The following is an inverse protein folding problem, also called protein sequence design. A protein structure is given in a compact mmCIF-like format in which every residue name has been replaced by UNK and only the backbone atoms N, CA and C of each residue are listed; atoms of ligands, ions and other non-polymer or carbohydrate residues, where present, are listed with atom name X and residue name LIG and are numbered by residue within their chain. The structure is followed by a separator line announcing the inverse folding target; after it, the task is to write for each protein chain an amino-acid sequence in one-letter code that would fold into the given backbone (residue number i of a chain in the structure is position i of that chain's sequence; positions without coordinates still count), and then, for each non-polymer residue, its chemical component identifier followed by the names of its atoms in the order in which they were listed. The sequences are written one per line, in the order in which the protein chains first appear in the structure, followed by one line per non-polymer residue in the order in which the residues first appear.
data_IF_020527470980
#
_entry.id   IF_020527470980
#
_cell.length_a   1.000
_cell.length_b   1.000
_cell.length_c   1.000
_cell.angle_alpha   90.00
_cell.angle_beta   90.00
_cell.angle_gamma   90.00
#
_symmetry.space_group_name_H-M   'P 1'
#
loop_
_entity.id
_entity.type
_entity.pdbx_description
1 polymer ?
#
# COMPACT_ATOMS: atom_id res chain seq x y z
N UNK A 1 36.04 -44.49 9.64
CA UNK A 1 35.64 -43.14 10.26
C UNK A 1 34.38 -42.68 9.09
N UNK A 2 33.38 -42.42 9.20
CA UNK A 2 32.20 -42.51 9.08
C UNK A 2 32.25 -40.85 7.87
N UNK A 3 32.08 -41.02 5.80
CA UNK A 3 31.29 -40.41 5.23
C UNK A 3 30.06 -39.66 5.91
N UNK A 4 29.63 -38.43 6.37
CA UNK A 4 28.51 -38.03 6.88
C UNK A 4 27.29 -37.53 4.98
N UNK A 5 27.17 -38.56 4.41
CA UNK A 5 26.32 -38.46 4.18
C UNK A 5 24.98 -36.88 3.76
N UNK A 6 25.08 -36.00 3.27
CA UNK A 6 24.34 -34.76 3.11
C UNK A 6 22.97 -35.43 2.61
N UNK A 7 22.24 -35.63 3.75
CA UNK A 7 20.94 -36.08 3.14
C UNK A 7 20.29 -34.47 1.88
N UNK A 8 19.77 -35.09 1.00
CA UNK A 8 19.53 -34.60 0.13
C UNK A 8 18.06 -33.72 0.41
N UNK A 9 17.73 -32.73 0.76
CA UNK A 9 15.76 -32.64 1.17
C UNK A 9 15.35 -32.95 -0.17
N UNK A 10 14.20 -33.73 0.30
CA UNK A 10 13.42 -34.32 -0.81
C UNK A 10 12.99 -33.05 -2.16
N UNK A 11 13.11 -33.20 -3.13
CA UNK A 11 12.84 -31.68 -4.16
C UNK A 11 10.86 -32.74 -4.01
N UNK A 12 10.26 -31.83 -3.35
CA UNK A 12 8.99 -31.80 -3.03
C UNK A 12 8.62 -31.06 -4.70
N UNK A 13 7.36 -31.68 -4.90
CA UNK A 13 6.55 -31.71 -6.00
C UNK A 13 5.55 -30.90 -5.08
N UNK A 14 6.09 -29.69 -4.89
CA UNK A 14 4.94 -29.05 -3.98
C UNK A 14 3.33 -28.73 -4.69
N UNK A 15 2.51 -28.59 -3.82
CA UNK A 15 1.22 -27.95 -4.53
C UNK A 15 1.31 -26.64 -4.49
N UNK A 16 0.82 -26.53 -5.92
CA UNK A 16 0.69 -25.12 -6.27
C UNK A 16 -0.05 -23.87 -5.13
N UNK A 17 0.70 -22.64 -5.64
CA UNK A 17 -0.42 -21.59 -4.93
C UNK A 17 -0.56 -20.77 -6.47
N UNK A 18 -2.34 -20.43 -6.05
CA UNK A 18 -2.67 -19.82 -6.95
C UNK A 18 -2.46 -18.17 -7.03
N UNK A 19 -2.35 -17.37 -7.36
CA UNK A 19 -2.00 -15.69 -6.53
C UNK A 19 -3.33 -15.09 -8.19
N UNK A 20 -4.03 -14.12 -7.54
CA UNK A 20 -4.46 -13.34 -8.06
C UNK A 20 -4.50 -11.68 -7.85
N UNK A 21 -3.89 -10.80 -8.37
CA UNK A 21 -3.91 -9.25 -7.79
C UNK A 21 -4.89 -8.63 -8.13
N UNK A 22 -4.94 -7.34 -7.54
CA UNK A 22 -6.21 -6.57 -8.05
C UNK A 22 -4.92 -5.56 -9.09
N UNK A 23 -5.24 -4.79 -10.13
CA UNK A 23 -4.55 -4.58 -11.18
C UNK A 23 -4.40 -2.89 -11.10
N UNK A 24 -3.72 -2.60 -9.80
CA UNK A 24 -3.17 -1.25 -9.45
C UNK A 24 -1.71 -1.63 -9.15
N UNK A 25 -0.73 -0.49 -9.29
CA UNK A 25 0.59 -0.93 -8.77
C UNK A 25 0.66 -0.83 -7.45
N UNK A 26 0.10 -0.24 -6.38
CA UNK A 26 -0.40 -0.66 -4.72
C UNK A 26 -0.26 -2.30 -4.49
N UNK A 27 -1.19 -2.52 -5.36
CA UNK A 27 -1.72 -3.88 -5.35
C UNK A 27 -0.72 -4.97 -5.53
N UNK A 28 -0.42 -4.84 -7.05
CA UNK A 28 0.38 -5.60 -8.24
C UNK A 28 2.10 -6.05 -7.41
N UNK A 29 2.54 -5.30 -6.95
CA UNK A 29 3.88 -4.78 -6.66
C UNK A 29 3.97 -6.18 -4.93
N UNK A 30 3.60 -5.82 -4.07
CA UNK A 30 2.90 -6.71 -2.85
C UNK A 30 3.03 -8.28 -3.21
N UNK A 31 1.83 -8.07 -4.10
CA UNK A 31 1.65 -9.50 -4.22
C UNK A 31 2.44 -10.32 -5.24
N UNK A 32 3.36 -9.56 -6.24
CA UNK A 32 4.83 -10.36 -6.58
C UNK A 32 5.65 -10.15 -5.69
N UNK A 33 6.17 -9.66 -4.77
CA UNK A 33 6.70 -9.72 -3.92
C UNK A 33 6.52 -10.98 -3.02
N UNK A 34 5.44 -11.02 -2.58
CA UNK A 34 4.71 -12.26 -2.01
C UNK A 34 4.89 -13.89 -2.76
N UNK A 35 4.94 -13.40 -3.80
CA UNK A 35 4.75 -14.76 -5.17
C UNK A 35 6.43 -14.86 -5.32
N UNK A 36 7.44 -14.82 -5.10
CA UNK A 36 8.55 -14.51 -5.11
C UNK A 36 9.28 -15.02 -3.81
N UNK A 37 8.57 -14.20 -2.65
CA UNK A 37 8.82 -15.46 -1.15
C UNK A 37 8.62 -16.89 -1.18
N UNK A 38 7.26 -16.69 -1.73
CA UNK A 38 6.40 -18.72 -1.51
C UNK A 38 6.92 -19.24 -2.75
N UNK A 39 7.67 -18.48 -3.30
CA UNK A 39 8.46 -19.92 -4.50
C UNK A 39 9.84 -19.71 -3.96
N UNK A 40 10.58 -18.48 -3.55
CA UNK A 40 12.16 -18.96 -2.64
C UNK A 40 11.92 -19.35 -1.42
N UNK A 41 10.51 -20.59 -0.80
CA UNK A 41 10.77 -21.16 0.15
C UNK A 41 9.74 -22.99 -0.12
N UNK A 42 9.99 -22.92 -2.05
CA UNK A 42 9.90 -24.36 -2.62
C UNK A 42 7.66 -24.51 -3.19
N UNK A 43 7.55 -23.43 -3.17
CA UNK A 43 6.14 -23.43 -3.71
C UNK A 43 6.21 -23.05 -4.98
N UNK A 44 5.45 -23.79 -5.74
CA UNK A 44 5.30 -23.47 -7.19
C UNK A 44 4.05 -22.26 -7.32
N UNK A 45 4.63 -21.23 -7.73
CA UNK A 45 3.03 -20.19 -8.24
C UNK A 45 2.88 -19.95 -9.57
N UNK A 46 1.50 -19.71 -9.34
CA UNK A 46 0.94 -19.14 -10.77
C UNK A 46 0.10 -17.85 -10.60
N UNK A 47 0.72 -16.69 -11.36
CA UNK A 47 -0.39 -15.65 -10.99
C UNK A 47 -0.88 -15.39 -12.04
N UNK A 48 -2.21 -15.66 -11.65
CA UNK A 48 -3.73 -15.02 -13.13
C UNK A 48 -3.47 -13.90 -12.37
N UNK A 49 -3.52 -12.70 -13.99
CA UNK A 49 -3.86 -11.53 -14.10
C UNK A 49 -4.50 -11.12 -15.41
N UNK A 50 -5.34 -10.15 -15.28
CA UNK A 50 -6.21 -8.68 -16.07
C UNK A 50 -5.48 -8.62 -17.17
N UNK A 51 -6.25 -8.32 -18.36
CA UNK A 51 -5.57 -7.50 -19.84
C UNK A 51 -4.87 -6.70 -19.34
N UNK A 52 -6.40 -5.96 -17.76
CA UNK A 52 -6.68 -4.07 -17.81
C UNK A 52 -5.33 -4.35 -16.78
N UNK A 53 -3.87 -3.10 -17.14
CA UNK A 53 -2.69 -2.89 -16.51
C UNK A 53 -2.03 -4.40 -15.89
N UNK A 54 -2.21 -5.34 -17.08
CA UNK A 54 -1.31 -6.60 -16.79
C UNK A 54 -0.02 -6.33 -16.61
N UNK A 55 1.00 -6.89 -15.76
CA UNK A 55 2.53 -7.21 -15.45
C UNK A 55 2.92 -7.65 -16.63
N UNK A 56 4.63 -7.23 -16.13
CA UNK A 56 5.60 -7.80 -17.38
C UNK A 56 5.71 -8.82 -16.80
N UNK A 57 6.01 -10.30 -17.68
CA UNK A 57 6.36 -11.31 -17.14
C UNK A 57 7.63 -11.56 -16.71
N UNK A 58 8.33 -10.84 -18.26
CA UNK A 58 9.65 -10.53 -18.03
C UNK A 58 10.43 -10.21 -17.10
N UNK A 59 10.25 -9.67 -16.05
CA UNK A 59 10.33 -9.01 -15.05
C UNK A 59 10.69 -10.35 -13.58
N UNK A 60 9.97 -11.33 -13.72
CA UNK A 60 9.55 -12.22 -12.70
C UNK A 60 9.72 -13.50 -13.66
N UNK A 61 10.85 -14.17 -13.86
CA UNK A 61 11.18 -15.00 -15.13
C UNK A 61 10.66 -16.49 -14.27
N UNK A 62 11.12 -16.59 -12.71
CA UNK A 62 10.90 -17.69 -11.82
C UNK A 62 9.08 -17.83 -12.23
N UNK A 63 8.17 -17.03 -12.14
CA UNK A 63 6.75 -17.32 -11.84
C UNK A 63 6.33 -17.23 -13.33
N UNK A 64 5.07 -18.33 -13.20
CA UNK A 64 4.35 -18.50 -13.62
C UNK A 64 3.05 -17.73 -14.06
N UNK A 65 3.05 -17.16 -15.14
CA UNK A 65 1.57 -15.82 -15.50
C UNK A 65 0.61 -17.20 -16.64
N UNK A 66 -0.76 -16.19 -16.23
CA UNK A 66 -1.57 -16.70 -17.00
C UNK A 66 -2.48 -15.60 -17.17
N UNK A 67 -2.56 -15.09 -18.08
CA UNK A 67 -3.91 -14.29 -18.30
C UNK A 67 -5.68 -14.38 -18.34
N UNK A 68 -6.07 -13.94 -17.54
CA UNK A 68 -7.79 -13.77 -18.01
C UNK A 68 -8.12 -12.67 -18.73
N UNK A 69 -8.94 -12.68 -19.88
CA UNK A 69 -9.70 -12.10 -20.43
C UNK A 69 -11.15 -11.43 -20.09
N UNK A 70 -11.07 -10.80 -19.60
CA UNK A 70 -12.08 -9.56 -18.90
C UNK A 70 -12.76 -8.36 -20.10
N UNK A 71 -14.16 -8.41 -19.76
CA UNK A 71 -14.75 -7.75 -20.56
C UNK A 71 -14.88 -6.26 -19.89
N UNK A 72 -14.69 -5.02 -19.67
CA UNK A 72 -14.72 -3.83 -19.12
C UNK A 72 -15.44 -2.52 -19.93
N UNK A 73 -16.56 -2.19 -19.71
CA UNK A 73 -17.36 -0.95 -20.06
C UNK A 73 -16.02 -0.16 -20.02
N UNK A 74 -15.22 0.69 -21.37
CA UNK A 74 -14.84 1.59 -21.54
C UNK A 74 -15.03 2.99 -20.66
N UNK A 75 -15.66 3.41 -19.86
CA UNK A 75 -16.31 4.48 -19.04
C UNK A 75 -15.10 4.13 -17.78
N UNK A 76 -14.81 2.33 -17.41
CA UNK A 76 -14.32 2.14 -16.16
C UNK A 76 -12.69 1.99 -16.88
N UNK A 77 -12.36 1.88 -17.81
CA UNK A 77 -11.30 1.94 -18.58
C UNK A 77 -10.62 3.85 -18.47
N UNK A 78 -11.43 4.36 -18.75
CA UNK A 78 -10.83 5.63 -18.47
C UNK A 78 -10.30 6.27 -17.20
N UNK A 79 -9.05 7.22 -17.47
CA UNK A 79 -8.37 7.40 -16.73
C UNK A 79 -8.91 8.41 -15.58
N UNK A 80 -9.98 9.16 -16.16
CA UNK A 80 -10.76 9.95 -15.17
C UNK A 80 -12.17 8.85 -14.42
N UNK A 81 -12.10 7.85 -14.86
CA UNK A 81 -13.38 6.85 -14.29
C UNK A 81 -12.93 6.95 -12.79
N UNK A 82 -14.24 7.03 -11.82
CA UNK A 82 -14.53 7.35 -10.20
C UNK A 82 -13.71 5.45 -9.68
N UNK A 83 -12.96 5.72 -9.04
CA UNK A 83 -12.19 4.38 -8.41
C UNK A 83 -13.26 3.33 -7.84
N UNK A 84 -14.39 3.98 -7.37
CA UNK A 84 -14.92 3.12 -7.03
C UNK A 84 -15.81 2.51 -7.77
N UNK A 85 -16.49 2.92 -8.88
CA UNK A 85 -17.14 2.38 -10.20
C UNK A 85 -16.08 1.52 -11.00
N UNK A 86 -14.74 1.82 -10.75
CA UNK A 86 -13.89 0.99 -11.71
C UNK A 86 -13.77 -0.06 -11.19
N UNK A 87 -13.62 -0.60 -9.42
CA UNK A 87 -13.29 -1.68 -8.40
C UNK A 87 -15.06 -2.34 -8.87
N UNK A 88 -15.90 -2.00 -8.98
CA UNK A 88 -17.27 -2.44 -9.36
C UNK A 88 -16.97 -3.25 -10.23
N UNK A 89 -16.88 -2.75 -11.71
CA UNK A 89 -16.55 -3.23 -12.71
C UNK A 89 -15.92 -4.10 -13.32
N UNK A 90 -14.62 -3.93 -12.03
CA UNK A 90 -13.36 -5.01 -12.50
C UNK A 90 -14.05 -6.19 -11.77
N UNK A 91 -14.75 -6.30 -10.39
CA UNK A 91 -14.94 -7.28 -9.72
C UNK A 91 -16.10 -8.23 -10.41
N UNK A 92 -17.43 -7.39 -11.30
CA UNK A 92 -18.21 -7.53 -12.07
C UNK A 92 -17.70 -8.51 -13.24
N UNK A 93 -16.89 -8.09 -14.33
CA UNK A 93 -16.49 -8.37 -15.15
C UNK A 93 -14.86 -9.59 -15.28
N UNK A 94 -14.28 -9.68 -13.75
CA UNK A 94 -12.90 -10.86 -14.10
C UNK A 94 -13.68 -12.28 -13.06
N UNK A 95 -15.08 -12.05 -12.61
CA UNK A 95 -15.64 -13.31 -11.47
C UNK A 95 -15.54 -14.65 -12.18
N UNK A 96 -15.89 -14.60 -13.98
CA UNK A 96 -16.19 -15.79 -14.65
C UNK A 96 -14.68 -15.92 -15.22
N UNK A 97 -14.14 -15.10 -16.12
CA UNK A 97 -12.60 -15.16 -16.16
C UNK A 97 -11.72 -15.72 -15.40
N UNK A 98 -12.06 -15.28 -14.03
CA UNK A 98 -11.18 -15.63 -13.12
C UNK A 98 -11.45 -17.29 -12.38
N UNK A 99 -12.57 -17.74 -12.48
CA UNK A 99 -13.60 -18.97 -11.88
C UNK A 99 -12.69 -20.26 -12.86
N UNK A 100 -13.16 -19.62 -14.24
CA UNK A 100 -12.75 -20.38 -15.25
C UNK A 100 -11.39 -20.62 -15.81
N UNK A 101 -10.17 -19.60 -15.41
CA UNK A 101 -8.75 -19.97 -15.19
C UNK A 101 -8.36 -20.69 -14.13
N UNK A 102 -8.95 -20.92 -12.65
CA UNK A 102 -8.92 -21.21 -11.72
C UNK A 102 -9.31 -22.80 -11.85
N UNK A 103 -10.58 -23.02 -12.06
CA UNK A 103 -11.04 -24.50 -12.57
C UNK A 103 -10.31 -25.42 -13.32
N UNK A 104 -9.75 -24.77 -14.45
CA UNK A 104 -8.41 -25.06 -15.51
C UNK A 104 -6.88 -25.08 -14.94
N UNK A 105 -6.58 -24.74 -13.67
CA UNK A 105 -5.87 -25.30 -13.17
C UNK A 105 -5.64 -26.20 -12.53
N UNK A 106 -6.77 -26.06 -11.61
CA UNK A 106 -7.24 -27.38 -10.43
C UNK A 106 -7.84 -28.69 -11.72
N UNK A 107 -7.50 -28.89 -12.88
CA UNK A 107 -7.63 -30.18 -13.71
C UNK A 107 -6.66 -30.11 -14.04
N UNK A 108 -5.35 -29.75 -13.88
CA UNK A 108 -3.41 -29.78 -14.56
C UNK A 108 -3.07 -29.91 -13.58
N UNK A 109 -3.19 -29.28 -12.17
CA UNK A 109 -2.36 -29.32 -11.34
C UNK A 109 -2.82 -29.34 -9.95
N UNK A 110 -1.99 -29.80 -9.08
CA UNK A 110 -2.15 -29.98 -7.87
C UNK A 110 -2.10 -28.59 -6.98
N UNK A 111 -3.53 -27.91 -6.75
CA UNK A 111 -3.26 -26.40 -5.94
C UNK A 111 -3.52 -26.99 -4.62
N UNK A 112 -2.62 -25.69 -3.50
CA UNK A 112 -3.11 -25.82 -2.15
C UNK A 112 -3.84 -25.16 -2.16
N UNK A 113 -4.11 -23.97 -2.13
CA UNK A 113 -4.88 -22.68 -1.81
C UNK A 113 -4.52 -21.50 -3.18
N UNK A 114 -5.85 -20.59 -3.02
CA UNK A 114 -5.74 -19.29 -3.98
C UNK A 114 -5.46 -18.44 -2.89
N UNK A 115 -4.13 -17.37 -3.18
CA UNK A 115 -4.46 -15.85 -2.45
C UNK A 115 -4.50 -15.01 -3.53
N UNK A 116 -5.91 -14.22 -3.02
CA UNK A 116 -6.28 -13.38 -3.99
C UNK A 116 -6.08 -12.04 -2.92
N UNK A 117 -6.67 -10.82 -3.70
CA UNK A 117 -6.15 -9.80 -2.97
C UNK A 117 -7.36 -9.77 -2.99
N UNK A 118 -7.37 -8.81 -1.76
CA UNK A 118 -8.34 -8.78 -0.81
C UNK A 118 -9.68 -8.02 -1.30
N UNK A 119 -9.40 -6.67 -2.25
CA UNK A 119 -10.56 -6.21 -2.85
C UNK A 119 -11.66 -6.94 -4.27
N UNK A 120 -10.58 -8.13 -4.37
CA UNK A 120 -11.68 -8.97 -5.58
C UNK A 120 -12.96 -9.72 -4.74
N UNK A 121 -13.91 -9.08 -3.84
CA UNK A 121 -14.62 -9.75 -3.28
C UNK A 121 -15.37 -11.07 -4.07
N UNK A 122 -15.54 -10.97 -5.50
CA UNK A 122 -15.96 -11.69 -6.33
C UNK A 122 -15.06 -13.24 -6.70
N UNK A 123 -13.69 -12.86 -6.84
CA UNK A 123 -12.83 -13.77 -7.04
C UNK A 123 -12.75 -14.69 -5.60
N UNK A 124 -12.66 -13.97 -4.51
CA UNK A 124 -12.56 -14.51 -3.30
C UNK A 124 -13.61 -15.82 -3.10
N UNK A 125 -15.05 -15.32 -3.50
CA UNK A 125 -16.37 -15.92 -3.60
C UNK A 125 -16.19 -17.08 -4.76
N UNK A 126 -15.55 -16.82 -5.50
CA UNK A 126 -15.81 -17.75 -6.93
C UNK A 126 -14.49 -18.88 -6.48
N UNK A 127 -13.55 -18.75 -6.10
CA UNK A 127 -12.33 -19.74 -5.90
C UNK A 127 -13.01 -20.44 -4.22
N UNK A 128 -13.54 -19.98 -3.46
CA UNK A 128 -14.45 -20.60 -2.11
C UNK A 128 -15.21 -21.49 -3.21
N UNK A 129 -16.47 -21.57 -4.26
CA UNK A 129 -17.24 -22.11 -5.13
C UNK A 129 -16.87 -22.95 -5.54
N UNK A 130 -15.06 -23.18 -5.75
CA UNK A 130 -14.29 -24.24 -6.63
C UNK A 130 -13.97 -25.51 -5.52
N UNK A 131 -14.11 -25.23 -4.10
CA UNK A 131 -13.90 -26.02 -2.86
C UNK A 131 -12.19 -25.35 -2.62
N UNK A 132 -11.55 -24.65 -3.31
CA UNK A 132 -10.48 -24.08 -2.97
C UNK A 132 -10.12 -23.00 -1.93
N UNK A 133 -8.90 -23.47 -1.08
CA UNK A 133 -8.77 -22.68 0.57
C UNK A 133 -8.26 -21.43 -0.11
N UNK A 134 -9.07 -20.42 0.35
CA UNK A 134 -8.99 -18.95 0.07
C UNK A 134 -8.02 -18.09 1.29
N UNK A 135 -6.81 -17.32 0.70
CA UNK A 135 -5.87 -16.66 1.50
C UNK A 135 -6.29 -15.36 1.22
N UNK A 136 -7.26 -14.11 1.96
CA UNK A 136 -7.13 -13.08 1.32
C UNK A 136 -5.97 -12.11 1.82
N UNK A 137 -4.73 -11.60 0.20
CA UNK A 137 -4.02 -10.51 0.42
C UNK A 137 -4.24 -9.31 1.01
N UNK A 138 -4.39 -8.67 1.90
CA UNK A 138 -4.24 -7.15 2.56
C UNK A 138 -3.33 -6.39 2.29
N UNK A 139 -3.33 -5.65 1.34
CA UNK A 139 -2.29 -4.40 0.37
C UNK A 139 -2.28 -3.27 1.70
N UNK A 140 -3.60 -2.73 2.14
CA UNK A 140 -3.67 -2.22 3.36
C UNK A 140 -3.33 -2.40 5.03
N UNK A 141 -3.06 -1.61 5.52
CA UNK A 141 -2.90 -2.05 6.66
C UNK A 141 -4.21 -2.92 7.54
N UNK A 142 -3.70 -3.04 8.42
CA UNK A 142 -4.65 -4.20 9.40
C UNK A 142 -5.27 -3.48 10.27
N UNK A 143 -4.90 -2.06 10.56
CA UNK A 143 -6.12 -1.04 10.92
C UNK A 143 -7.30 -0.58 9.91
N UNK A 144 -6.69 -0.60 8.71
CA UNK A 144 -7.50 -0.18 7.95
C UNK A 144 -8.79 -1.19 7.65
N UNK A 145 -7.92 -2.71 7.46
CA UNK A 145 -8.88 -3.79 6.54
C UNK A 145 -9.61 -3.87 8.28
N UNK A 146 -9.25 -3.78 9.57
CA UNK A 146 -10.23 -3.83 10.43
C UNK A 146 -11.38 -2.72 10.88
N UNK A 147 -11.15 -1.61 10.47
CA UNK A 147 -12.28 -0.71 9.83
C UNK A 147 -13.14 -1.26 8.79
N UNK A 148 -13.14 -1.51 7.70
CA UNK A 148 -13.34 -2.32 6.71
C UNK A 148 -14.22 -3.22 7.56
N UNK A 149 -13.80 -4.06 8.02
CA UNK A 149 -14.69 -5.17 8.25
C UNK A 149 -15.62 -4.73 9.68
N UNK A 150 -15.37 -3.52 10.39
CA UNK A 150 -16.75 -3.24 11.13
C UNK A 150 -17.15 -2.20 10.26
N UNK A 151 -17.13 -1.69 9.30
CA UNK A 151 -18.54 -1.00 8.42
C UNK A 151 -19.79 -0.99 8.59
N UNK A 152 -20.32 -2.47 7.98
CA UNK A 152 -21.18 -2.89 8.08
C UNK A 152 -21.88 -2.29 9.64
N UNK A 153 -21.42 -2.65 10.50
CA UNK A 153 -22.23 -2.09 11.78
C UNK A 153 -21.68 -0.96 12.37
N UNK A 154 -20.52 -0.09 12.14
CA UNK A 154 -20.67 1.22 11.78
C UNK A 154 -21.80 2.11 10.90
N UNK A 155 -22.00 1.70 9.65
CA UNK A 155 -23.51 2.33 8.87
C UNK A 155 -24.77 2.07 10.01
N UNK A 156 -25.10 0.93 10.51
CA UNK A 156 -26.10 0.80 11.27
C UNK A 156 -26.45 1.54 12.33
N UNK A 157 -24.99 1.70 12.80
CA UNK A 157 -24.98 2.79 14.32
C UNK A 157 -24.77 4.63 13.77
N UNK A 158 -24.93 4.71 12.12
CA UNK A 158 -25.36 5.96 11.94
C UNK A 158 -23.71 6.66 11.95
N UNK A 159 -22.63 6.34 11.74
CA UNK A 159 -21.32 6.79 11.81
C UNK A 159 -21.04 7.00 10.16
N UNK A 160 -21.71 6.12 9.51
CA UNK A 160 -21.54 6.19 7.71
C UNK A 160 -22.88 6.81 7.29
N UNK A 161 -23.25 7.76 6.36
CA UNK A 161 -22.00 8.57 6.17
C UNK A 161 -21.60 9.29 7.04
N UNK A 162 -20.25 9.88 7.13
CA UNK A 162 -19.59 10.86 7.97
C UNK A 162 -20.30 11.95 7.88
N UNK A 163 -21.38 12.34 9.18
CA UNK A 163 -21.50 13.57 9.45
C UNK A 163 -20.59 14.51 10.35
N UNK A 164 -20.87 16.04 10.10
CA UNK A 164 -19.85 16.61 10.38
C UNK A 164 -20.17 17.53 12.11
N UNK A 165 -21.31 17.04 12.87
CA UNK A 165 -21.19 17.23 14.35
C UNK A 165 -20.83 16.36 14.80
N UNK A 166 -20.50 14.47 14.40
CA UNK A 166 -19.72 13.52 14.68
C UNK A 166 -18.26 13.36 14.26
N UNK A 167 -17.93 14.22 13.93
CA UNK A 167 -16.29 14.48 12.83
C UNK A 167 -15.26 13.57 13.87
N UNK A 168 -15.51 14.28 14.81
CA UNK A 168 -14.50 14.27 16.19
C UNK A 168 -14.79 13.37 16.95
N UNK A 169 -15.65 12.49 16.95
CA UNK A 169 -15.94 11.52 17.86
C UNK A 169 -14.92 10.00 17.18
N UNK A 170 -14.22 9.41 18.89
CA UNK A 170 -13.76 8.08 18.27
C UNK A 170 -14.50 7.11 17.68
N UNK A 171 -14.28 5.89 17.24
CA UNK A 171 -15.18 4.97 16.61
C UNK A 171 -14.60 4.36 17.60
N UNK A 172 -16.07 3.89 18.20
CA UNK A 172 -16.11 2.63 19.18
C UNK A 172 -14.77 1.29 18.68
N UNK A 173 -14.38 0.89 19.71
CA UNK A 173 -13.20 -0.46 19.25
C UNK A 173 -12.41 -0.39 18.08
N UNK A 174 -12.21 0.76 17.91
CA UNK A 174 -11.08 1.12 16.47
C UNK A 174 -10.20 2.58 17.26
N UNK A 175 -10.07 2.70 17.95
CA UNK A 175 -9.08 3.68 18.87
C UNK A 175 -7.91 3.57 18.12
N UNK A 176 -7.15 4.19 17.58
CA UNK A 176 -7.42 6.18 17.80
C UNK A 176 -8.15 6.39 16.89
N UNK A 177 -8.86 6.12 15.91
CA UNK A 177 -9.83 6.64 14.93
C UNK A 177 -10.73 7.51 15.35
N UNK A 178 -11.42 8.43 14.92
CA UNK A 178 -12.29 9.39 14.86
C UNK A 178 -13.17 8.99 13.42
N UNK A 179 -14.24 9.49 13.69
CA UNK A 179 -15.25 9.32 12.37
C UNK A 179 -15.19 9.91 11.09
N UNK A 180 -14.04 10.82 11.06
CA UNK A 180 -13.46 11.24 10.19
C UNK A 180 -11.84 10.51 9.49
N UNK A 181 -11.81 9.85 10.49
CA UNK A 181 -10.51 9.16 9.66
C UNK A 181 -10.92 7.95 9.18
N UNK A 182 -12.62 7.42 9.15
CA UNK A 182 -12.84 6.23 8.26
C UNK A 182 -12.65 6.15 6.96
N UNK A 183 -12.96 5.00 6.51
CA UNK A 183 -12.79 5.26 4.98
C UNK A 183 -13.31 5.85 3.88
N UNK A 184 -13.25 7.37 3.15
CA UNK A 184 -13.63 8.21 2.18
C UNK A 184 -13.20 8.01 1.22
N UNK A 185 -13.75 8.64 -0.13
CA UNK A 185 -13.75 8.90 -1.50
C UNK A 185 -14.15 9.89 -1.55
N UNK A 186 -13.37 11.46 -1.41
CA UNK A 186 -14.29 12.28 -2.28
C UNK A 186 -14.26 12.55 -3.40
N UNK A 187 -15.65 12.83 -4.07
CA UNK A 187 -16.21 12.64 -5.55
C UNK A 187 -17.33 11.62 -5.85
N UNK A 188 -16.62 10.36 -4.97
CA UNK A 188 -17.44 9.12 -5.29
C UNK A 188 -18.43 8.63 -5.08
N UNK A 189 -19.57 7.93 -5.57
CA UNK A 189 -20.86 8.28 -4.89
C UNK A 189 -20.83 6.73 -3.58
N UNK A 190 -21.65 7.44 -2.71
CA UNK A 190 -21.34 7.20 -0.96
C UNK A 190 -21.91 5.87 -0.76
N UNK A 191 -22.59 5.94 -1.38
CA UNK A 191 -23.93 4.37 -1.74
C UNK A 191 -23.17 3.33 -2.46
N UNK A 192 -22.54 3.20 -3.53
CA UNK A 192 -21.31 2.85 -4.20
C UNK A 192 -20.77 1.96 -3.26
N UNK A 193 -19.72 3.27 -2.70
CA UNK A 193 -18.75 2.95 -1.77
C UNK A 193 -19.06 1.92 -0.72
N UNK A 194 -20.20 2.40 0.43
CA UNK A 194 -20.51 1.57 1.00
C UNK A 194 -20.69 0.56 0.83
N UNK A 195 -21.63 -0.07 -0.29
CA UNK A 195 -21.99 -1.35 -1.12
C UNK A 195 -20.77 -2.37 -1.78
N UNK A 196 -19.52 -1.37 -1.75
CA UNK A 196 -18.24 -1.77 -2.38
C UNK A 196 -17.68 -2.73 -0.82
N UNK A 197 -17.70 -1.79 -0.07
CA UNK A 197 -16.95 -1.54 1.27
C UNK A 197 -17.34 -2.84 2.24
N UNK A 198 -18.84 -3.25 1.82
CA UNK A 198 -19.43 -4.41 2.50
C UNK A 198 -19.80 -5.37 1.99
N UNK A 199 -19.14 -5.72 0.54
CA UNK A 199 -19.11 -6.70 -0.48
C UNK A 199 -17.78 -7.17 -0.12
N UNK A 200 -16.90 -6.49 0.14
CA UNK A 200 -15.18 -7.08 0.33
C UNK A 200 -15.57 -7.85 1.83
N UNK A 201 -16.19 -6.66 2.69
CA UNK A 201 -15.88 -7.18 4.14
C UNK A 201 -17.10 -8.53 4.30
N UNK A 202 -17.70 -9.12 3.35
CA UNK A 202 -18.94 -10.08 3.56
C UNK A 202 -18.26 -11.00 2.97
N UNK A 203 -17.43 -11.29 1.80
CA UNK A 203 -16.86 -11.97 0.76
C UNK A 203 -15.33 -12.67 1.66
N UNK A 204 -14.91 -11.60 2.55
CA UNK A 204 -13.74 -12.52 3.36
C UNK A 204 -14.23 -13.08 4.48
N UNK A 205 -15.12 -12.73 4.96
CA UNK A 205 -16.06 -13.40 6.20
C UNK A 205 -16.50 -14.86 5.91
N UNK A 206 -16.79 -14.97 4.49
CA UNK A 206 -17.84 -15.89 3.82
C UNK A 206 -16.70 -16.94 3.39
N UNK A 207 -15.36 -16.32 3.12
CA UNK A 207 -14.78 -16.61 2.17
C UNK A 207 -13.11 -16.94 2.34
N UNK A 208 -12.68 -16.43 3.41
CA UNK A 208 -11.01 -16.62 3.97
C UNK A 208 -10.43 -17.28 4.84
N UNK A 209 -9.99 -18.47 4.31
CA UNK A 209 -9.50 -19.64 5.40
C UNK A 209 -8.11 -18.61 6.01
N UNK A 210 -7.51 -17.67 5.83
CA UNK A 210 -6.56 -16.85 6.33
C UNK A 210 -6.61 -15.43 5.79
N UNK A 211 -5.89 -14.65 6.43
CA UNK A 211 -5.32 -13.30 6.09
C UNK A 211 -4.03 -13.46 6.13
N UNK A 212 -3.46 -12.30 5.01
CA UNK A 212 -2.12 -11.79 4.52
C UNK A 212 -2.36 -10.94 4.64
N UNK A 213 -1.16 -10.07 5.21
CA UNK A 213 -1.06 -8.93 5.83
C UNK A 213 0.59 -8.28 5.02
N UNK A 214 0.63 -7.51 4.19
CA UNK A 214 2.10 -6.54 4.03
C UNK A 214 2.22 -5.98 5.36
N UNK A 215 2.43 -6.56 6.44
CA UNK A 215 2.61 -5.39 7.92
C UNK A 215 3.54 -6.68 8.80
N UNK A 216 3.88 -6.18 9.79
CA UNK A 216 4.62 -6.51 11.31
C UNK A 216 4.00 -6.07 12.30
N UNK A 217 4.50 -7.16 13.74
CA UNK A 217 3.41 -7.26 14.50
C UNK A 217 3.98 -5.79 15.11
N UNK A 218 5.44 -5.24 15.51
CA UNK A 218 5.72 -4.27 15.92
C UNK A 218 4.32 -2.96 15.73
N UNK A 219 4.32 -2.63 14.74
CA UNK A 219 2.90 -1.79 14.12
C UNK A 219 1.98 -2.07 13.91
N UNK A 220 1.57 -3.36 14.53
CA UNK A 220 -0.17 -3.74 13.49
C UNK A 220 -0.30 -4.78 14.91
N UNK A 221 0.18 -5.74 15.86
CA UNK A 221 -0.31 -6.78 16.58
C UNK A 221 -1.89 -6.32 17.39
N UNK A 222 -2.05 -6.03 17.75
CA UNK A 222 -3.58 -5.50 18.08
C UNK A 222 -4.57 -5.83 17.27
N UNK A 223 -4.54 -5.00 15.93
CA UNK A 223 -5.30 -5.38 14.89
C UNK A 223 -5.52 -6.24 14.09
N UNK A 224 -4.10 -7.08 14.23
CA UNK A 224 -3.86 -8.65 13.32
C UNK A 224 -4.96 -9.31 14.53
N UNK A 225 -5.07 -9.31 15.88
CA UNK A 225 -5.51 -10.52 16.80
C UNK A 225 -6.93 -10.09 16.90
N UNK A 226 -7.49 -8.83 16.25
CA UNK A 226 -8.97 -8.23 16.54
C UNK A 226 -9.39 -8.87 15.08
N UNK A 227 -8.53 -8.70 13.92
CA UNK A 227 -9.17 -9.63 12.62
C UNK A 227 -8.82 -11.08 12.98
N UNK A 228 -8.11 -11.72 13.72
CA UNK A 228 -8.25 -13.39 13.53
C UNK A 228 -9.60 -13.49 15.01
N UNK A 229 -10.20 -12.79 15.20
CA UNK A 229 -10.98 -12.74 16.03
C UNK A 229 -12.07 -12.64 15.62
N UNK A 230 -12.31 -11.98 14.37
CA UNK A 230 -13.14 -11.43 13.77
C UNK A 230 -13.54 -12.20 12.59
N UNK A 231 -12.49 -12.86 11.77
CA UNK A 231 -12.78 -14.28 10.94
C UNK A 231 -12.75 -15.30 11.49
N UNK A 232 -12.27 -15.64 12.52
CA UNK A 232 -11.81 -16.91 13.13
C UNK A 232 -10.85 -17.91 11.98
N UNK A 233 -10.11 -17.04 11.63
CA UNK A 233 -8.87 -17.66 10.93
C UNK A 233 -7.82 -16.41 11.33
N UNK A 234 -6.94 -17.45 11.11
CA UNK A 234 -5.28 -16.78 10.91
C UNK A 234 -4.93 -15.76 10.68
N UNK A 235 -4.16 -13.97 10.70
CA UNK A 235 -3.99 -13.66 10.11
C UNK A 235 -2.38 -13.62 10.17
N UNK A 236 -1.60 -13.47 8.67
CA UNK A 236 -0.05 -13.37 8.69
C UNK A 236 0.53 -12.20 8.20
N UNK A 237 1.14 -11.50 9.31
CA UNK A 237 1.52 -10.35 9.13
C UNK A 237 2.79 -10.42 8.28
N UNK A 238 3.24 -10.84 7.13
CA UNK A 238 4.37 -11.47 6.38
C UNK A 238 5.21 -10.14 5.57
N UNK A 239 4.94 -8.71 6.20
CA UNK A 239 5.57 -7.66 5.29
C UNK A 239 6.80 -7.36 6.58
N UNK A 240 7.69 -6.79 6.38
CA UNK A 240 7.38 -5.86 4.99
C UNK A 240 8.15 -6.37 3.91
N UNK A 241 7.41 -6.38 2.81
CA UNK A 241 7.58 -7.24 1.68
C UNK A 241 8.57 -6.76 0.76
N UNK A 242 8.82 -5.51 0.44
CA UNK A 242 9.40 -4.97 0.32
C UNK A 242 10.88 -4.82 0.73
N UNK A 243 11.85 -5.84 1.47
CA UNK A 243 12.65 -5.77 2.42
C UNK A 243 13.28 -7.14 1.99
N UNK A 244 11.92 -8.19 2.29
CA UNK A 244 12.25 -9.84 2.25
C UNK A 244 12.67 -10.51 1.01
N UNK A 245 12.14 -10.23 -0.14
CA UNK A 245 12.28 -10.61 -1.09
C UNK A 245 14.04 -10.89 -2.07
N UNK A 246 14.45 -11.81 -2.02
CA UNK A 246 15.67 -12.37 -1.79
C UNK A 246 15.83 -12.07 -3.73
N UNK A 247 16.39 -10.67 -3.68
CA UNK A 247 17.07 -10.32 -5.15
C UNK A 247 17.77 -8.98 -5.18
N UNK A 248 18.09 -8.30 -6.34
CA UNK A 248 17.74 -6.78 -6.78
C UNK A 248 16.28 -6.52 -6.81
N UNK A 249 16.40 -5.44 -5.77
CA UNK A 249 14.39 -4.88 -6.26
C UNK A 249 13.78 -5.30 -7.09
N UNK A 250 13.01 -5.62 -7.62
CA UNK A 250 12.15 -5.76 -8.74
C UNK A 250 11.90 -4.38 -9.46
N UNK A 251 12.55 -4.09 -10.45
CA UNK A 251 12.54 -2.57 -11.03
C UNK A 251 11.27 -1.81 -10.70
N UNK A 252 10.95 -1.02 -9.98
CA UNK A 252 9.82 -0.61 -9.85
C UNK A 252 8.79 -0.63 -11.37
N UNK A 253 7.67 -1.68 -10.69
CA UNK A 253 6.71 -1.23 -11.79
C UNK A 253 5.49 -0.28 -12.19
N UNK A 254 6.44 0.61 -12.04
CA UNK A 254 6.07 2.46 -12.53
C UNK A 254 6.00 2.47 -13.92
N UNK A 255 4.62 3.24 -13.97
CA UNK A 255 4.57 3.41 -15.37
C UNK A 255 5.38 4.64 -16.26
N UNK A 256 6.67 5.32 -15.63
CA UNK A 256 7.64 6.28 -15.81
C UNK A 256 9.07 5.33 -15.34
N UNK A 257 9.87 5.55 -16.06
CA UNK A 257 11.23 5.50 -16.02
C UNK A 257 11.95 6.57 -14.92
N UNK A 258 12.31 5.98 -13.56
CA UNK A 258 12.81 7.05 -12.71
C UNK A 258 13.81 7.92 -13.28
N UNK A 259 13.76 8.94 -12.55
CA UNK A 259 14.90 10.32 -12.67
C UNK A 259 16.43 9.77 -11.33
N UNK A 260 16.77 8.61 -12.11
CA UNK A 260 18.06 8.62 -10.87
C UNK A 260 19.41 10.23 -10.82
N UNK A 261 19.03 11.01 -11.54
CA UNK A 261 19.22 12.19 -11.43
C UNK A 261 18.98 13.07 -10.21
N UNK A 262 17.93 12.37 -9.69
CA UNK A 262 18.09 13.08 -8.28
C UNK A 262 18.80 12.37 -7.06
N UNK A 263 19.45 11.17 -7.20
CA UNK A 263 19.89 11.21 -6.22
C UNK A 263 21.48 11.83 -5.98
N UNK A 264 22.37 12.44 -7.45
CA UNK A 264 22.93 13.19 -7.31
C UNK A 264 22.98 14.39 -7.01
N UNK A 265 21.51 14.71 -7.12
CA UNK A 265 21.38 15.76 -6.25
C UNK A 265 21.18 15.64 -5.00
N UNK A 266 20.81 14.41 -4.62
CA UNK A 266 20.95 14.54 -2.71
C UNK A 266 22.14 14.18 -2.53
N UNK A 267 23.34 13.38 -2.81
CA UNK A 267 24.88 13.59 -2.66
C UNK A 267 25.13 14.98 -2.57
N UNK A 268 24.76 16.38 -2.75
CA UNK A 268 24.95 17.19 -2.67
C UNK A 268 24.37 17.80 -1.52
N UNK A 269 23.93 17.39 -0.40
CA UNK A 269 23.23 17.97 0.61
C UNK A 269 23.67 17.45 1.81
N UNK A 270 23.58 18.07 2.85
CA UNK A 270 23.95 17.51 4.33
C UNK A 270 23.00 16.83 4.68
N UNK A 271 23.48 15.99 5.58
CA UNK A 271 22.74 14.56 6.47
C UNK A 271 21.09 14.96 6.13
N UNK A 272 20.03 14.09 6.69
CA UNK A 272 18.69 14.95 6.71
C UNK A 272 18.09 16.56 6.88
N UNK A 273 18.76 16.79 5.43
CA UNK A 273 18.35 18.46 5.57
C UNK A 273 17.19 18.36 4.09
N UNK A 274 16.94 17.79 3.44
CA UNK A 274 15.98 17.41 2.32
C UNK A 274 14.52 16.96 2.68
N UNK A 275 13.72 17.35 2.44
CA UNK A 275 12.43 16.96 2.04
C UNK A 275 12.04 16.27 1.18
N UNK A 276 11.44 14.71 1.45
CA UNK A 276 11.04 14.22 -0.41
C UNK A 276 9.71 14.18 0.08
N UNK A 277 9.14 14.77 -1.09
CA UNK A 277 7.83 14.91 -1.19
C UNK A 277 7.12 14.09 -2.59
N UNK A 278 6.07 13.01 -2.21
CA UNK A 278 5.39 12.31 -3.42
C UNK A 278 3.74 11.65 -2.53
N UNK A 279 2.91 11.93 -3.31
CA UNK A 279 2.14 12.20 -3.36
C UNK A 279 1.28 10.51 -3.69
N UNK A 280 1.93 9.45 -4.50
CA UNK A 280 2.01 8.00 -4.65
C UNK A 280 1.61 8.22 -6.29
N UNK A 281 0.96 6.99 -6.48
CA UNK A 281 1.03 6.74 -8.05
C UNK A 281 -0.65 7.09 -8.52
N UNK A 282 -1.39 7.06 -7.77
CA UNK A 282 -2.88 7.67 -8.15
C UNK A 282 -3.07 8.96 -8.19
N UNK A 283 -3.10 9.21 -6.83
CA UNK A 283 -3.35 10.82 -6.12
C UNK A 283 -3.36 11.68 -7.04
N UNK A 284 -4.56 12.50 -6.87
CA UNK A 284 -4.63 14.53 -7.68
C UNK A 284 -4.60 15.20 -6.73
N UNK A 285 -4.23 16.34 -6.86
CA UNK A 285 -4.60 17.48 -6.07
C UNK A 285 -4.79 18.73 -7.11
N UNK A 286 -5.82 19.69 -6.57
CA UNK A 286 -6.28 20.19 -7.08
C UNK A 286 -5.56 22.09 -7.19
N UNK A 287 -5.18 22.57 -8.84
CA UNK A 287 -4.13 23.36 -8.92
C UNK A 287 -4.32 24.46 -8.13
N UNK A 288 -5.26 24.81 -7.15
CA UNK A 288 -4.72 26.07 -6.03
C UNK A 288 -3.97 24.95 -5.08
N UNK A 289 -4.60 24.04 -4.65
CA UNK A 289 -4.02 23.15 -3.41
C UNK A 289 -1.86 22.79 -3.71
N UNK A 290 -1.62 22.37 -5.09
CA UNK A 290 -0.61 22.02 -5.78
C UNK A 290 0.21 23.32 -5.85
N UNK A 291 -0.34 24.70 -5.72
CA UNK A 291 0.27 26.25 -5.98
C UNK A 291 0.67 26.69 -4.50
N UNK A 292 -0.37 26.15 -3.38
CA UNK A 292 0.02 26.79 -2.31
C UNK A 292 0.81 25.53 -1.58
N UNK A 293 1.11 24.02 -1.81
CA UNK A 293 2.11 23.27 -1.45
C UNK A 293 3.90 24.36 -2.26
N UNK A 294 3.49 24.48 -3.66
CA UNK A 294 5.17 25.04 -4.04
C UNK A 294 5.22 26.27 -3.15
N UNK A 295 4.28 27.43 -3.36
CA UNK A 295 4.83 28.18 -2.00
C UNK A 295 5.18 27.97 -0.70
N UNK A 296 4.52 26.78 -0.11
CA UNK A 296 4.98 27.02 1.37
C UNK A 296 6.10 26.37 1.33
N UNK A 297 6.83 25.25 0.22
CA UNK A 297 7.84 24.68 0.21
C UNK A 297 9.03 25.37 0.06
N UNK A 298 8.73 26.82 -0.98
CA UNK A 298 9.40 27.58 -1.41
C UNK A 298 9.54 28.64 -0.41
N UNK A 299 8.66 29.00 0.67
CA UNK A 299 8.82 29.95 1.82
C UNK A 299 9.26 28.74 3.13
N UNK A 300 9.40 27.77 3.26
CA UNK A 300 9.79 26.74 4.34
C UNK A 300 11.32 27.48 4.94
N UNK A 301 11.62 27.62 3.44
CA UNK A 301 13.45 27.45 3.19
C UNK A 301 14.18 26.24 3.39
N UNK A 302 13.72 24.85 3.58
CA UNK A 302 13.66 23.89 3.40
C UNK A 302 14.57 23.11 2.14
N UNK A 303 15.36 22.81 1.72
CA UNK A 303 15.60 21.35 0.42
C UNK A 303 14.77 20.47 0.46
N UNK A 304 14.18 20.86 -1.13
CA UNK A 304 12.78 19.33 -1.31
C UNK A 304 12.89 18.74 -2.29
N UNK A 305 12.73 17.88 -2.13
CA UNK A 305 12.77 17.12 -3.77
C UNK A 305 11.01 16.33 -3.85
N UNK A 306 10.69 17.11 -4.80
CA UNK A 306 9.40 16.60 -5.14
C UNK A 306 9.00 16.17 -6.70
N UNK A 307 8.25 14.63 -6.54
CA UNK A 307 7.32 14.10 -7.28
C UNK A 307 6.32 14.83 -7.77
N UNK A 308 6.46 15.02 -9.10
CA UNK A 308 4.82 15.46 -9.80
C UNK A 308 5.05 15.08 -10.95
N UNK A 309 4.18 13.92 -10.64
CA UNK A 309 3.47 12.55 -11.87
C UNK A 309 2.88 13.58 -12.79
N UNK A 310 2.92 13.43 -14.50
CA UNK A 310 2.03 13.84 -15.52
C UNK A 310 0.57 13.21 -15.01
N UNK A 311 -0.39 14.72 -15.03
CA UNK A 311 -1.97 14.58 -14.96
C UNK A 311 -2.30 14.42 -13.41
N UNK A 312 -1.06 14.64 -12.21
CA UNK A 312 -1.18 14.59 -10.91
C UNK A 312 -1.76 15.82 -10.40
N UNK A 313 -1.85 16.96 -11.24
CA UNK A 313 -2.59 18.10 -10.85
C UNK A 313 -3.88 18.49 -11.67
N UNK A 314 -5.38 18.97 -11.44
CA UNK A 314 -6.30 18.93 -11.41
C UNK A 314 -6.74 20.17 -11.97
N UNK A 315 -7.36 20.28 -12.98
CA UNK A 315 -7.68 22.04 -13.60
C UNK A 315 -6.69 23.03 -15.02
N UNK A 316 -6.14 21.90 -15.32
CA UNK A 316 -5.32 22.55 -16.49
C UNK A 316 -3.83 22.77 -16.05
N UNK A 317 -3.52 23.45 -17.73
CA UNK A 317 -2.31 23.66 -17.25
C UNK A 317 -0.53 22.45 -17.29
N UNK A 318 0.31 23.51 -17.43
CA UNK A 318 1.42 22.68 -16.89
C UNK A 318 1.60 21.76 -15.37
N UNK A 319 1.97 20.59 -15.39
CA UNK A 319 2.36 20.20 -14.18
C UNK A 319 3.61 20.92 -13.66
N UNK A 320 3.74 21.99 -13.65
CA UNK A 320 5.24 22.53 -13.12
C UNK A 320 5.27 23.29 -12.08
N UNK A 321 5.72 23.97 -10.73
CA UNK A 321 5.71 24.60 -10.40
C UNK A 321 5.47 26.23 -10.43
N UNK A 322 5.00 27.33 -9.63
CA UNK A 322 4.66 28.35 -9.89
C UNK A 322 5.72 29.15 -11.25
N UNK A 323 5.30 29.89 -12.25
CA UNK A 323 6.64 30.74 -12.78
C UNK A 323 7.33 31.83 -11.41
N UNK A 324 6.16 32.25 -10.49
CA UNK A 324 6.94 33.04 -9.24
C UNK A 324 7.73 32.80 -8.50
N UNK A 325 7.65 31.52 -8.37
CA UNK A 325 8.66 31.02 -7.37
C UNK A 325 10.63 31.83 -7.78
N UNK A 326 10.60 32.76 -6.45
CA UNK A 326 12.23 33.37 -6.90
C UNK A 326 13.26 32.08 -7.50
N UNK A 327 14.34 32.77 -7.68
CA UNK A 327 15.30 32.04 -8.74
C UNK A 327 15.98 30.92 -6.92
N UNK A 328 16.05 31.50 -5.87
CA UNK A 328 16.72 30.85 -4.58
C UNK A 328 15.84 29.90 -4.06
N UNK A 329 14.25 29.72 -4.32
CA UNK A 329 13.59 28.84 -4.15
C UNK A 329 13.60 27.31 -4.87
N UNK A 330 14.02 27.86 -6.18
CA UNK A 330 14.00 27.13 -7.55
C UNK A 330 15.21 26.37 -7.18
N UNK A 331 16.77 27.13 -6.69
CA UNK A 331 18.04 26.32 -6.58
C UNK A 331 17.79 25.53 -5.19
N UNK A 332 16.91 25.48 -4.71
CA UNK A 332 16.61 24.70 -2.96
C UNK A 332 16.06 23.77 -3.65
N UNK A 333 14.87 23.32 -4.27
CA UNK A 333 14.19 22.55 -5.11
C UNK A 333 14.86 21.63 -5.88
N UNK A 334 14.53 20.25 -6.18
CA UNK A 334 14.34 19.68 -7.51
C UNK A 334 13.05 18.55 -7.61
N UNK A 335 12.27 18.54 -8.87
CA UNK A 335 11.37 18.68 -9.14
C UNK A 335 11.38 17.29 -10.19
N UNK A 336 10.90 16.45 -10.18
CA UNK A 336 11.12 15.19 -10.92
C UNK A 336 9.84 14.59 -11.25
N UNK A 337 9.15 13.65 -12.47
CA UNK A 337 8.22 13.00 -12.72
C UNK A 337 7.69 11.86 -12.08
N UNK A 338 9.19 11.10 -11.23
CA UNK A 338 9.19 9.90 -11.39
C UNK A 338 10.46 9.76 -10.58
N UNK A 339 10.40 9.33 -8.98
CA UNK A 339 11.89 9.04 -8.41
C UNK A 339 12.11 7.65 -8.00
N UNK A 340 13.36 7.08 -8.03
CA UNK A 340 13.16 5.33 -6.89
C UNK A 340 12.96 5.80 -5.50
N UNK A 341 12.08 5.86 -5.61
CA UNK A 341 11.21 6.15 -3.93
C UNK A 341 11.87 5.48 -3.56
N UNK A 342 12.23 4.10 -3.15
CA UNK A 342 13.36 3.15 -1.99
C UNK A 342 14.59 3.01 -1.56
N UNK A 343 15.28 4.22 -3.22
CA UNK A 343 17.01 4.76 -2.88
C UNK A 343 16.44 5.75 -2.41
N UNK A 344 15.33 6.43 -2.73
CA UNK A 344 15.60 8.20 -1.97
C UNK A 344 15.59 7.88 -0.58
N UNK A 345 14.17 7.13 -0.40
CA UNK A 345 14.15 7.35 1.10
C UNK A 345 15.26 6.47 2.12
N UNK A 346 16.06 5.98 1.64
CA UNK A 346 17.31 5.75 2.12
C UNK A 346 18.79 6.29 2.10
N UNK A 347 18.28 7.67 1.39
CA UNK A 347 19.34 8.34 1.44
C UNK A 347 20.01 9.35 2.73
N UNK A 348 20.89 9.51 3.10
CA UNK A 348 21.14 9.98 4.50
C UNK A 348 20.81 11.78 4.27
N UNK A 349 20.37 12.14 3.29
CA UNK A 349 20.36 13.43 3.23
C UNK A 349 19.07 13.41 3.30
N UNK A 350 17.89 12.76 3.14
CA UNK A 350 16.70 12.71 2.95
C UNK A 350 16.40 12.61 5.04
N UNK A 351 15.74 13.71 5.09
CA UNK A 351 15.40 14.27 6.84
C UNK A 351 13.82 13.97 7.26
N UNK A 352 12.96 14.21 6.27
CA UNK A 352 11.56 13.48 6.11
C UNK A 352 10.83 13.49 4.87
N UNK A 353 9.64 12.60 5.06
CA UNK A 353 8.63 12.57 3.94
C UNK A 353 7.63 12.73 4.37
N UNK A 354 7.10 13.99 3.48
CA UNK A 354 5.68 14.27 2.88
C UNK A 354 4.99 13.43 2.06
N UNK A 355 4.25 12.69 2.12
CA UNK A 355 3.26 11.64 1.98
C UNK A 355 1.82 11.69 2.30
N UNK A 356 1.07 11.22 0.90
CA UNK A 356 -0.13 10.74 0.97
C UNK A 356 -0.68 9.77 2.30
N UNK A 357 0.05 9.27 3.06
CA UNK A 357 0.27 7.79 3.60
C UNK A 357 -0.50 6.68 3.05
N UNK A 358 -0.13 6.00 1.81
CA UNK A 358 -0.66 5.30 1.14
C UNK A 358 0.53 4.07 1.76
N UNK A 359 -0.16 2.81 1.92
CA UNK A 359 0.10 2.00 2.79
C UNK A 359 1.74 0.91 2.34
N UNK A 360 2.41 1.19 1.29
CA UNK A 360 3.47 1.07 0.86
C UNK A 360 4.58 1.93 0.96
N UNK A 361 4.06 2.82 0.49
CA UNK A 361 4.86 4.34 1.02
C UNK A 361 5.35 4.42 2.55
N UNK A 362 4.16 4.09 3.59
CA UNK A 362 4.42 4.23 4.85
C UNK A 362 5.50 3.10 5.44
N UNK A 363 5.50 2.11 5.07
CA UNK A 363 6.29 0.26 5.38
C UNK A 363 7.44 1.37 4.86
N UNK A 364 8.04 1.46 3.93
CA UNK A 364 9.26 2.32 3.10
C UNK A 364 9.32 3.48 4.17
N UNK A 365 8.92 4.16 4.56
CA UNK A 365 9.27 5.21 5.37
C UNK A 365 9.59 4.59 6.49
N UNK A 366 8.98 4.39 7.18
CA UNK A 366 8.72 3.33 8.54
C UNK A 366 10.53 2.09 8.55
N UNK A 367 11.03 1.40 7.14
CA UNK A 367 11.92 0.84 7.12
C UNK A 367 13.24 1.24 6.66
N UNK A 368 12.63 2.69 6.30
CA UNK A 368 13.96 3.62 6.44
C UNK A 368 14.46 4.30 7.33
N UNK A 369 13.94 4.53 8.30
CA UNK A 369 13.56 5.17 10.04
C UNK A 369 13.21 7.06 9.30
N UNK A 370 12.40 7.10 8.49
CA UNK A 370 12.43 8.75 7.89
C UNK A 370 11.20 8.88 8.65
N UNK A 371 10.72 10.09 9.34
CA UNK A 371 9.77 10.63 10.00
C UNK A 371 8.87 11.16 8.43
N UNK A 372 7.28 11.07 8.74
CA UNK A 372 6.49 11.14 8.00
C UNK A 372 5.84 12.43 8.50
N UNK A 373 5.49 13.19 6.66
CA UNK A 373 4.56 14.54 7.06
C UNK A 373 3.19 14.13 6.69
N UNK A 374 2.43 13.60 7.17
CA UNK A 374 1.12 13.06 6.61
C UNK A 374 -0.13 14.18 5.58
N UNK A 375 -0.14 13.98 4.62
CA UNK A 375 -1.12 14.89 4.19
C UNK A 375 -2.20 13.47 3.18
N UNK A 376 -3.11 12.73 3.51
CA UNK A 376 -4.36 11.79 3.39
C UNK A 376 -5.26 12.31 2.39
N UNK A 377 -5.51 11.66 1.32
CA UNK A 377 -6.16 12.54 0.02
C UNK A 377 -7.30 11.42 -0.15
N UNK A 378 -7.57 10.34 0.09
CA UNK A 378 -8.62 9.30 -0.20
C UNK A 378 -8.10 7.76 0.41
N UNK A 379 -9.34 7.26 0.42
CA UNK A 379 -9.30 5.98 0.62
C UNK A 379 -9.06 5.47 2.66
N UNK A 380 -8.18 4.40 2.72
CA UNK A 380 -7.81 3.84 3.84
C UNK A 380 -6.32 4.68 4.46
N UNK A 381 -6.31 5.94 2.98
CA UNK A 381 -5.04 6.84 3.65
C UNK A 381 -5.30 7.69 5.09
N UNK A 382 -6.25 8.03 5.95
CA UNK A 382 -7.11 8.83 6.84
C UNK A 382 -6.57 7.91 8.21
N UNK A 383 -7.47 6.47 7.87
CA UNK A 383 -6.57 5.14 9.02
C UNK A 383 -5.45 5.36 8.91
N UNK A 384 -4.16 5.45 7.95
CA UNK A 384 -3.00 5.31 7.94
C UNK A 384 -2.41 6.59 8.78
N UNK A 385 -2.67 7.71 8.31
CA UNK A 385 -2.23 8.86 8.91
C UNK A 385 -2.32 9.29 10.46
N UNK A 386 -3.64 8.92 10.57
CA UNK A 386 -4.00 8.70 11.72
C UNK A 386 -3.03 7.66 12.95
N UNK A 387 -2.70 6.60 12.19
CA UNK A 387 -1.70 5.59 12.98
C UNK A 387 -0.40 6.19 13.30
N UNK A 388 -0.08 7.03 12.02
CA UNK A 388 1.24 7.26 11.80
C UNK A 388 1.30 8.71 12.58
N UNK A 389 0.44 9.40 13.21
CA UNK A 389 0.37 10.49 13.94
C UNK A 389 0.11 10.59 15.56
N UNK A 390 -0.84 9.57 15.64
CA UNK A 390 -1.12 9.13 17.08
C UNK A 390 -1.35 7.68 18.02
N UNK A 391 -0.80 7.02 17.01
CA UNK A 391 -0.71 5.56 17.54
C UNK A 391 0.86 5.36 17.99
N UNK A 392 1.36 5.66 16.28
CA UNK A 392 3.10 5.17 16.62
C UNK A 392 3.96 6.65 17.34
N UNK A 393 2.89 8.14 16.03
CA UNK A 393 3.75 9.60 16.54
C UNK A 393 5.27 9.43 16.01
N UNK A 394 5.18 8.65 14.24
CA UNK A 394 6.73 8.88 13.78
C UNK A 394 5.89 10.01 12.73
N UNK A 395 5.33 11.10 12.67
CA UNK A 395 5.27 12.01 11.66
C UNK A 395 4.18 12.80 12.43
N UNK A 396 3.76 13.97 11.49
CA UNK A 396 2.78 14.85 11.84
C UNK A 396 2.00 15.46 10.86
N UNK A 397 0.82 15.69 10.90
CA UNK A 397 -0.20 16.03 10.14
C UNK A 397 0.08 17.83 9.27
N UNK A 398 0.05 18.01 8.21
CA UNK A 398 -0.12 18.87 7.51
C UNK A 398 -1.33 20.12 7.73
N UNK A 399 -2.71 18.98 7.48
CA UNK A 399 -3.76 19.75 8.71
C UNK A 399 -5.14 19.90 7.26
N UNK A 400 -6.21 19.61 7.70
CA UNK A 400 -7.45 19.93 6.83
C UNK A 400 -7.58 20.75 5.82
N UNK A 401 -6.80 22.03 6.05
CA UNK A 401 -6.51 23.45 5.07
C UNK A 401 -5.16 23.57 4.35
N UNK A 402 -5.00 23.35 3.06
CA UNK A 402 -3.78 23.38 2.52
C UNK A 402 -3.45 25.03 1.86
N UNK A 403 -3.06 25.76 2.84
CA UNK A 403 -2.52 27.04 2.59
C UNK A 403 -0.27 27.16 2.69
N UNK A 404 -0.09 28.05 1.78
CA UNK A 404 1.49 28.44 2.24
C UNK A 404 1.72 28.60 3.35
N UNK A 405 1.01 29.38 3.81
CA UNK A 405 2.19 29.48 5.30
C UNK A 405 1.91 28.49 6.22
N UNK A 406 1.01 27.87 6.41
CA UNK A 406 0.90 26.39 7.08
C UNK A 406 1.68 25.41 6.56
N UNK A 407 1.53 25.30 4.99
CA UNK A 407 2.81 24.68 4.99
C UNK A 407 4.08 24.80 5.24
N UNK A 408 4.22 25.75 4.94
CA UNK A 408 5.99 26.09 5.69
C UNK A 408 5.99 26.03 7.11
N UNK A 409 5.34 26.18 7.90
CA UNK A 409 4.80 26.09 9.35
C UNK A 409 5.36 24.41 9.22
N UNK A 410 4.30 23.78 8.98
CA UNK A 410 4.41 22.00 9.10
C UNK A 410 5.86 21.61 8.29
N UNK A 411 6.49 21.79 7.39
CA UNK A 411 7.70 21.53 7.15
C UNK A 411 8.72 21.62 7.95
N UNK A 412 8.68 23.10 8.38
CA UNK A 412 9.45 23.47 9.28
C UNK A 412 9.67 22.43 10.60
N UNK A 413 8.50 22.36 11.47
CA UNK A 413 8.19 21.64 12.55
C UNK A 413 8.59 20.39 12.34
N UNK A 414 8.22 19.53 11.31
CA UNK A 414 8.61 18.48 11.27
C UNK A 414 10.26 17.91 10.79
N UNK A 415 11.12 19.21 9.90
CA UNK A 415 12.63 19.25 9.79
C UNK A 415 13.44 19.71 10.54
N UNK A 416 12.75 20.91 10.86
CA UNK A 416 13.59 21.65 12.10
C UNK A 416 13.33 21.69 13.68
N UNK A 417 12.14 21.36 13.43
CA UNK A 417 11.51 21.43 15.52
C UNK A 417 11.36 19.91 16.47
N UNK A 418 11.23 19.94 17.15
CA UNK A 418 11.23 19.13 18.69
C UNK A 418 10.21 18.07 17.89
N UNK A 419 9.21 18.30 17.92
CA UNK A 419 8.31 17.78 16.92
C UNK A 419 8.60 16.25 16.06
N UNK A 420 9.35 16.87 15.23
CA UNK A 420 10.16 16.24 14.22
C UNK A 420 11.15 15.45 14.57
N UNK A 421 12.12 15.93 15.75
CA UNK A 421 13.01 14.83 15.93
C UNK A 421 12.73 14.41 17.15
N UNK A 422 11.19 14.35 17.79
CA UNK A 422 10.60 12.79 18.65
C UNK A 422 10.08 11.65 17.47
N UNK A 423 9.37 12.34 16.30
CA UNK A 423 9.01 11.16 15.48
C UNK A 423 10.27 11.09 14.38
N UNK A 424 11.51 11.85 14.03
CA UNK A 424 12.74 10.63 13.97
C UNK A 424 13.43 9.53 15.33
N UNK A 425 13.31 9.79 16.48
CA UNK A 425 13.69 8.81 17.44
C UNK A 425 12.76 7.67 17.79
N UNK A 426 11.35 8.04 17.10
CA UNK A 426 10.20 6.83 16.98
C UNK A 426 10.10 5.86 16.06
N UNK A 427 10.43 6.41 14.80
CA UNK A 427 10.70 6.13 13.91
C UNK A 427 11.64 4.94 13.40
N UNK A 428 13.08 5.15 13.96
CA UNK A 428 14.42 4.67 14.61
C UNK A 428 14.47 3.69 15.22
N UNK A 429 13.19 3.50 16.22
CA UNK A 429 12.82 2.14 17.18
C UNK A 429 12.13 1.45 16.15
N UNK A 430 10.84 1.73 15.62
CA UNK A 430 9.89 1.39 14.52
C UNK A 430 10.81 0.45 13.44
N UNK A 431 12.00 0.74 12.82
CA UNK A 431 13.00 0.54 11.92
C UNK A 431 13.99 -0.35 12.41
N UNK A 432 14.08 -0.56 14.21
CA UNK A 432 14.77 -1.06 14.39
C UNK A 432 14.00 -3.09 14.32
N UNK A 433 13.12 -2.57 14.59
CA UNK A 433 12.06 -3.51 14.71
C UNK A 433 11.76 -4.51 13.61
N UNK A 434 11.41 -3.53 12.75
CA UNK A 434 11.51 -3.94 11.38
C UNK A 434 12.35 -5.00 10.42
N UNK A 435 13.59 -4.26 11.05
CA UNK A 435 15.38 -4.81 10.53
C UNK A 435 15.07 -6.62 11.87
N UNK A 436 14.92 -6.29 12.41
CA UNK A 436 14.46 -7.42 13.18
C UNK A 436 13.61 -8.60 12.79
N UNK A 437 12.62 -7.87 12.39
CA UNK A 437 11.50 -9.01 11.69
C UNK A 437 11.90 -9.43 10.57
N UNK A 438 12.46 -8.96 9.14
CA UNK A 438 13.28 -9.14 8.31
C UNK A 438 14.34 -10.37 8.78
N UNK A 439 15.33 -10.19 9.73
CA UNK A 439 16.03 -11.47 9.60
C UNK A 439 15.17 -12.18 10.32
N UNK A 440 13.99 -12.43 11.05
CA UNK A 440 13.75 -13.51 11.68
C UNK A 440 12.71 -14.35 10.20
N UNK A 441 11.79 -13.69 9.49
CA UNK A 441 11.16 -13.96 8.96
C UNK A 441 9.86 -15.44 9.11
N UNK A 442 9.60 -15.36 10.49
CA UNK A 442 9.54 -16.67 10.71
C UNK A 442 7.42 -16.15 10.39
N UNK A 443 7.33 -15.35 9.89
CA UNK A 443 5.69 -14.78 9.22
C UNK A 443 5.54 -15.61 8.26
N UNK A 444 5.97 -15.83 7.23
CA UNK A 444 6.51 -15.85 5.89
C UNK A 444 6.55 -17.55 6.09
N UNK A 445 7.44 -18.39 7.08
CA UNK A 445 7.87 -19.38 7.34
C UNK A 445 6.19 -20.31 7.70
N UNK A 446 5.56 -19.75 8.70
CA UNK A 446 4.65 -19.96 9.03
C UNK A 446 3.37 -19.85 8.09
N UNK A 447 3.34 -18.73 7.72
CA UNK A 447 2.35 -19.08 5.95
C UNK A 447 2.74 -20.26 5.75
N UNK A 448 3.75 -20.28 4.90
CA UNK A 448 4.12 -21.65 4.20
C UNK A 448 3.59 -22.54 4.70
N UNK A 449 3.89 -22.91 6.48
CA UNK A 449 3.32 -24.24 6.64
C UNK A 449 2.02 -24.32 6.84
N UNK A 450 1.32 -23.22 7.06
CA UNK A 450 0.08 -22.97 7.07
C UNK A 450 -0.80 -23.39 5.75
N UNK A 451 -0.02 -23.21 4.36
CA UNK A 451 -0.51 -23.63 3.19
C UNK A 451 -0.39 -24.83 2.76
N UNK A 452 0.60 -25.45 3.41
CA UNK A 452 0.96 -27.17 3.28
C UNK A 452 0.12 -27.77 4.14
N UNK A 453 -0.55 -27.29 5.05
CA UNK A 453 -1.51 -27.84 6.05
C UNK A 453 -3.09 -27.71 5.38
N UNK A 454 -3.48 -26.70 4.70
CA UNK A 454 -4.41 -26.80 3.83
C UNK A 454 -4.76 -27.95 3.05
#
# INVERSE_FOLDING_TARGET
MATQEKEEAPHAVGRRVVLFPLPFQGHLSPMLQLAELLRARGLPVTVLHTDFNAPDPTRHPELAFVPIHEALPTSATSPDADIVAQLLALNSGCEAPFREALASLLRREDVACAVVDGQWYAALGAASALGVPVLALRTDSAATFGSLLAFPRLRDAGYVPIKEERRDELVPELEPLRVRDLIRIDGSDVDALCGFISRVADAARASASGVVLNSFDAIEAPELARIEKELSCPAFAVGPLHRMCPGPAPAEHGLHAPDRGCLAWLDAHPARSVLYVSLGSVARVDRGVFEEMAWGLAGSGVPFLWVVRPGSVRGGGADEPPNGLDEEARSRGKVVAWAPQLEVLAHEAVGAFWTHCGWNSTLESVCAGVPMLAQPCFADQTVNARYVTHRWGVGLEVGDVIDRVRVAERVRMVMLGEEGDRAREKVRDLKLQADQCVAASLAVDNLVRYVLSL
#
